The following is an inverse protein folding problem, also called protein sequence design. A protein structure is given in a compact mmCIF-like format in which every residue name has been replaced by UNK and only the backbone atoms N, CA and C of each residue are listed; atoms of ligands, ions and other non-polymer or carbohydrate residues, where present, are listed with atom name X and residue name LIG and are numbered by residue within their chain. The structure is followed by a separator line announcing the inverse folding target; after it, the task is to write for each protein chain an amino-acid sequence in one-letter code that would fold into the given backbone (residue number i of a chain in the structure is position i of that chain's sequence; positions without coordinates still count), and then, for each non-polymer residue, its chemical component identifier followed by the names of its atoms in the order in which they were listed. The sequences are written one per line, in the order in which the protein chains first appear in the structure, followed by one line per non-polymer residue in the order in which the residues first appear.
data_IF_357002878005
#
_entry.id   IF_357002878005
#
_cell.length_a   1.000
_cell.length_b   1.000
_cell.length_c   1.000
_cell.angle_alpha   90.00
_cell.angle_beta   90.00
_cell.angle_gamma   90.00
#
_symmetry.space_group_name_H-M   'P 1'
#
loop_
_entity.id
_entity.type
_entity.pdbx_description
1 polymer ?
#
# COMPACT_ATOMS: atom_id res chain seq x y z
N UNK A 1 -13.62 -4.78 -1.86
CA UNK A 1 -13.84 -3.90 -3.18
C UNK A 1 -14.31 -4.56 -3.70
N UNK A 2 -14.51 -5.92 -4.17
CA UNK A 2 -15.41 -6.47 -5.22
C UNK A 2 -17.05 -6.40 -4.59
N UNK A 3 -17.22 -6.44 -3.59
CA UNK A 3 -18.80 -6.03 -2.97
C UNK A 3 -19.19 -4.90 -3.46
N UNK A 4 -18.11 -4.05 -3.05
CA UNK A 4 -18.72 -2.60 -3.27
C UNK A 4 -19.10 -2.49 -4.55
N UNK A 5 -18.32 -2.95 -5.78
CA UNK A 5 -18.45 -2.52 -6.79
C UNK A 5 -19.63 -3.33 -7.57
N UNK A 6 -20.01 -4.10 -7.11
CA UNK A 6 -21.49 -5.08 -7.20
C UNK A 6 -22.57 -4.36 -6.34
N UNK A 7 -22.73 -3.44 -5.65
CA UNK A 7 -23.26 -2.94 -4.70
C UNK A 7 -23.90 -1.83 -5.29
N UNK A 8 -25.41 -1.01 -4.79
CA UNK A 8 -25.50 0.18 -5.57
C UNK A 8 -24.25 1.69 -5.26
N UNK A 9 -23.44 1.26 -4.56
CA UNK A 9 -22.77 1.98 -4.42
C UNK A 9 -21.73 2.28 -5.90
N UNK A 10 -21.66 1.03 -6.22
CA UNK A 10 -20.25 0.96 -7.07
C UNK A 10 -18.93 1.30 -7.12
N UNK A 11 -18.85 2.11 -6.05
CA UNK A 11 -17.42 2.42 -5.79
C UNK A 11 -17.08 3.23 -4.74
N UNK A 12 -15.92 3.19 -3.98
CA UNK A 12 -15.30 3.69 -3.03
C UNK A 12 -14.97 5.44 -3.11
N UNK A 13 -14.49 5.61 -4.31
CA UNK A 13 -13.87 6.62 -4.52
C UNK A 13 -13.28 7.54 -3.90
N UNK A 14 -12.65 6.86 -2.62
CA UNK A 14 -11.64 7.65 -1.72
C UNK A 14 -10.67 6.39 -1.23
N UNK A 15 -10.57 5.27 -2.04
CA UNK A 15 -9.62 4.39 -1.39
C UNK A 15 -8.23 4.36 -1.11
N UNK A 16 -7.56 4.34 0.15
CA UNK A 16 -6.00 4.83 0.34
C UNK A 16 -5.53 3.61 1.44
N UNK A 17 -4.45 4.10 1.92
CA UNK A 17 -3.89 3.25 3.07
C UNK A 17 -4.80 3.75 4.03
N UNK A 18 -4.74 4.83 4.60
CA UNK A 18 -5.29 5.63 5.41
C UNK A 18 -6.64 4.95 5.78
N UNK A 19 -7.78 4.62 4.42
CA UNK A 19 -9.27 4.01 4.23
C UNK A 19 -9.22 2.33 4.80
N UNK A 20 -8.01 1.75 4.93
CA UNK A 20 -7.98 0.62 5.21
C UNK A 20 -7.40 0.27 6.94
N UNK A 21 -8.50 -0.32 7.38
CA UNK A 21 -8.78 -0.01 8.70
C UNK A 21 -8.55 -1.60 8.93
N UNK A 22 -7.28 -1.96 9.99
CA UNK A 22 -7.55 -3.29 10.54
C UNK A 22 -8.13 -3.35 12.16
N UNK A 23 -8.84 -4.72 12.44
CA UNK A 23 -9.77 -4.72 13.69
C UNK A 23 -8.81 -5.93 14.62
N UNK A 24 -9.71 -6.35 15.51
CA UNK A 24 -8.77 -7.56 16.72
C UNK A 24 -8.70 -8.61 16.05
N UNK A 25 -9.84 -8.87 14.96
CA UNK A 25 -9.61 -10.21 14.60
C UNK A 25 -9.04 -10.23 13.17
N UNK A 26 -7.36 -9.16 13.00
CA UNK A 26 -7.18 -9.26 11.88
C UNK A 26 -7.21 -9.06 10.28
N UNK A 27 -8.67 -8.72 10.64
CA UNK A 27 -9.52 -8.38 9.25
C UNK A 27 -9.92 -6.74 8.93
N UNK A 28 -9.26 -7.15 7.71
CA UNK A 28 -8.77 -5.43 6.79
C UNK A 28 -10.88 -4.86 6.16
N UNK A 29 -11.22 -3.65 6.94
CA UNK A 29 -12.06 -2.94 6.71
C UNK A 29 -11.79 -2.22 6.02
N UNK A 30 -13.03 -1.60 4.67
CA UNK A 30 -12.62 -0.25 4.30
C UNK A 30 -13.59 0.95 5.00
N UNK A 31 -12.84 1.82 5.04
CA UNK A 31 -13.78 2.87 5.81
C UNK A 31 -14.24 4.32 4.78
N UNK A 32 -14.87 4.98 4.66
CA UNK A 32 -15.05 6.67 4.64
C UNK A 32 -15.99 6.11 2.72
N UNK A 33 -16.40 4.99 2.80
CA UNK A 33 -16.80 5.36 1.58
C UNK A 33 -17.98 5.83 1.46
N UNK A 34 -18.75 6.54 0.46
CA UNK A 34 -19.98 7.09 0.20
C UNK A 34 -20.24 8.79 1.11
N UNK A 35 -19.21 9.00 1.42
CA UNK A 35 -19.04 10.49 2.54
C UNK A 35 -19.13 11.81 1.33
N UNK A 36 -18.73 11.08 0.12
CA UNK A 36 -17.83 12.29 -0.99
C UNK A 36 -18.91 13.53 -0.88
N UNK A 37 -20.02 13.77 -0.23
CA UNK A 37 -20.41 15.31 -0.71
C UNK A 37 -20.49 15.60 1.03
N UNK A 38 -20.30 14.80 1.86
CA UNK A 38 -19.59 15.19 3.25
C UNK A 38 -18.45 15.77 3.13
N UNK A 39 -17.56 15.41 2.59
CA UNK A 39 -16.25 16.05 2.20
C UNK A 39 -15.95 17.40 1.28
N UNK A 40 -16.87 17.55 0.59
CA UNK A 40 -17.15 18.70 -0.49
C UNK A 40 -16.55 19.79 0.23
N UNK A 41 -16.87 20.28 1.49
CA UNK A 41 -16.25 21.58 2.37
C UNK A 41 -14.73 21.87 2.78
N UNK A 42 -13.64 20.93 1.65
CA UNK A 42 -12.66 21.44 1.89
C UNK A 42 -11.81 20.69 1.22
N UNK A 43 -11.31 21.11 0.38
CA UNK A 43 -10.00 20.90 -0.76
C UNK A 43 -9.13 19.93 0.37
N UNK A 44 -9.04 18.40 -0.72
CA UNK A 44 -8.77 17.24 -0.12
C UNK A 44 -7.38 17.40 0.12
N UNK A 45 -6.30 17.48 1.45
CA UNK A 45 -5.10 17.57 1.37
C UNK A 45 -4.13 17.17 -0.04
N UNK A 46 -3.53 17.68 -0.43
CA UNK A 46 -2.90 16.93 -1.49
C UNK A 46 -2.22 16.16 -1.02
N UNK A 47 -2.00 15.90 -0.58
CA UNK A 47 -1.41 14.37 0.00
C UNK A 47 -2.48 13.24 -0.53
N UNK A 48 -3.59 13.48 -0.15
CA UNK A 48 -4.94 12.52 -0.96
C UNK A 48 -4.96 12.29 -1.84
N UNK A 49 -4.59 12.79 -2.51
CA UNK A 49 -4.53 12.78 -4.22
C UNK A 49 -3.34 11.78 -4.94
N UNK A 50 -2.48 11.20 -3.79
CA UNK A 50 -1.38 10.46 -4.26
C UNK A 50 -1.60 8.95 -5.06
N UNK A 51 -3.24 8.49 -3.99
CA UNK A 51 -3.76 7.37 -4.70
C UNK A 51 -4.73 7.41 -5.58
N UNK A 52 -4.64 8.64 -6.43
CA UNK A 52 -6.47 8.78 -7.13
C UNK A 52 -5.65 9.00 -8.78
N UNK A 53 -6.25 8.19 -9.34
CA UNK A 53 -6.40 7.76 -11.08
C UNK A 53 -6.27 9.43 -11.77
N UNK A 54 -5.18 8.52 -12.60
CA UNK A 54 -4.90 9.73 -13.77
C UNK A 54 -6.13 10.39 -14.40
N UNK A 55 -7.03 9.64 -15.07
CA UNK A 55 -8.65 10.39 -15.53
C UNK A 55 -9.27 10.94 -14.43
N UNK A 56 -9.49 10.43 -12.98
CA UNK A 56 -10.15 11.58 -12.28
C UNK A 56 -9.50 13.19 -11.82
N UNK A 57 -8.00 13.12 -11.90
CA UNK A 57 -7.50 14.01 -11.51
C UNK A 57 -7.41 14.68 -12.83
N UNK A 58 -7.66 14.35 -14.12
CA UNK A 58 -7.85 15.46 -15.39
C UNK A 58 -9.52 16.05 -15.29
N UNK A 59 -10.18 15.01 -15.42
CA UNK A 59 -11.52 15.43 -15.28
C UNK A 59 -11.56 16.03 -14.34
N UNK A 60 -11.41 16.11 -13.37
CA UNK A 60 -12.07 17.05 -11.68
C UNK A 60 -13.46 16.02 -11.39
N UNK A 61 -13.47 14.72 -11.60
CA UNK A 61 -14.85 13.75 -11.50
C UNK A 61 -15.08 14.11 -10.21
N UNK A 62 -16.37 14.48 -9.80
CA UNK A 62 -16.56 13.75 -8.56
C UNK A 62 -16.88 12.48 -8.79
N UNK A 63 -17.16 11.69 -7.66
CA UNK A 63 -17.64 10.53 -7.12
C UNK A 63 -18.64 9.56 -8.09
N UNK A 64 -19.59 10.28 -8.06
CA UNK A 64 -20.51 9.93 -8.66
C UNK A 64 -20.15 9.71 -10.50
N UNK A 65 -19.48 10.51 -10.79
CA UNK A 65 -18.97 10.66 -12.23
C UNK A 65 -17.42 9.85 -12.54
N UNK A 66 -17.05 8.57 -11.26
CA UNK A 66 -15.87 7.95 -11.26
C UNK A 66 -16.80 6.77 -11.79
N UNK A 67 -15.93 5.84 -12.25
CA UNK A 67 -15.98 4.33 -12.50
C UNK A 67 -15.06 3.23 -11.23
N UNK A 68 -15.40 2.13 -11.09
CA UNK A 68 -14.90 1.39 -10.45
C UNK A 68 -13.39 0.90 -10.95
N UNK A 69 -13.27 1.17 -12.09
CA UNK A 69 -11.52 1.61 -12.06
C UNK A 69 -10.75 2.22 -11.80
N UNK A 70 -11.27 3.16 -10.91
CA UNK A 70 -10.40 4.13 -10.24
C UNK A 70 -9.96 3.72 -8.77
N UNK A 71 -10.97 2.65 -8.67
CA UNK A 71 -10.88 1.89 -7.28
C UNK A 71 -9.29 0.87 -7.47
N UNK A 72 -9.53 0.30 -8.68
CA UNK A 72 -8.65 -0.38 -9.02
C UNK A 72 -7.10 0.24 -9.01
N UNK A 73 -7.31 1.64 -9.88
CA UNK A 73 -5.64 2.06 -9.90
C UNK A 73 -5.36 2.60 -8.27
N UNK A 74 -6.25 2.73 -7.13
CA UNK A 74 -5.73 3.26 -6.22
C UNK A 74 -5.96 2.15 -4.89
N UNK A 75 -6.07 0.64 -5.78
CA UNK A 75 -5.63 -0.64 -4.67
C UNK A 75 -4.08 -0.83 -5.07
N UNK A 76 -3.52 -0.37 -6.44
CA UNK A 76 -2.75 -0.85 -7.34
C UNK A 76 -1.38 -0.04 -6.32
N UNK A 77 -1.57 1.31 -5.97
CA UNK A 77 -0.86 2.22 -5.23
C UNK A 77 -0.45 1.48 -3.85
N UNK A 78 -1.94 1.05 -2.90
CA UNK A 78 -2.11 0.60 -1.65
C UNK A 78 -1.24 -1.03 -1.74
N UNK A 79 -1.01 -1.78 -2.73
CA UNK A 79 -0.67 -2.73 -3.17
C UNK A 79 1.11 -2.67 -3.46
N UNK A 80 1.42 -1.65 -3.74
CA UNK A 80 2.80 -1.46 -4.02
C UNK A 80 3.51 -0.74 -2.59
N UNK A 81 2.68 -0.48 -1.54
CA UNK A 81 2.63 0.17 -0.34
C UNK A 81 3.44 -0.97 0.55
N UNK A 82 2.58 -2.24 0.52
CA UNK A 82 2.57 -3.54 1.07
C UNK A 82 3.56 -4.48 -0.05
N UNK A 83 4.22 -4.25 -0.88
CA UNK A 83 4.88 -4.79 -1.60
C UNK A 83 6.61 -4.39 -0.93
N UNK A 84 6.60 -3.14 -1.31
CA UNK A 84 7.54 -2.29 -0.99
C UNK A 84 7.96 -1.78 0.68
N UNK A 85 7.24 -2.04 1.48
CA UNK A 85 7.17 -1.68 2.89
C UNK A 85 7.52 -0.30 2.66
N UNK A 86 7.01 0.60 2.02
CA UNK A 86 7.17 1.86 2.06
C UNK A 86 5.80 2.72 1.60
N UNK A 87 6.24 3.95 1.89
CA UNK A 87 4.73 5.21 2.09
C UNK A 87 4.69 5.16 0.62
N UNK A 88 3.51 5.22 0.06
CA UNK A 88 3.10 5.91 -1.50
C UNK A 88 3.62 6.22 -1.72
N UNK A 89 4.62 6.11 -2.81
CA UNK A 89 5.66 6.77 -3.77
C UNK A 89 7.25 7.28 -3.04
N UNK A 90 6.86 6.59 -2.13
CA UNK A 90 8.48 6.74 -1.33
C UNK A 90 9.46 7.92 -1.49
N UNK A 91 9.72 8.76 -1.17
CA UNK A 91 9.65 10.54 -1.01
C UNK A 91 10.72 10.63 -0.66
N UNK A 92 11.44 9.55 0.12
CA UNK A 92 13.14 9.48 0.68
C UNK A 92 14.09 9.67 -0.26
N UNK A 93 13.95 8.84 -1.71
CA UNK A 93 14.92 8.78 -2.96
C UNK A 93 14.50 9.65 -3.88
N UNK A 94 13.58 10.39 -3.79
CA UNK A 94 12.77 11.23 -4.85
C UNK A 94 12.95 12.46 -4.78
N UNK A 95 13.52 13.20 -5.75
CA UNK A 95 13.34 14.49 -5.77
C UNK A 95 11.46 15.35 -6.15
N UNK A 96 11.03 14.56 -6.40
CA UNK A 96 9.70 15.39 -6.82
C UNK A 96 8.66 15.39 -5.39
N UNK A 97 8.49 16.95 -5.02
CA UNK A 97 7.22 16.56 -3.41
C UNK A 97 5.81 15.65 -4.31
N UNK A 98 5.12 16.01 -3.35
CA UNK A 98 3.82 15.36 -3.28
C UNK A 98 2.73 16.13 -4.78
N UNK A 99 2.66 17.28 -4.75
CA UNK A 99 2.42 18.27 -5.93
C UNK A 99 2.57 17.97 -7.05
N UNK A 100 4.30 17.96 -7.37
CA UNK A 100 4.86 17.51 -8.26
C UNK A 100 4.46 15.91 -9.07
N UNK A 101 4.43 15.26 -8.33
CA UNK A 101 4.01 13.71 -8.54
C UNK A 101 2.61 13.88 -9.09
N UNK A 102 1.93 14.64 -8.55
CA UNK A 102 -0.15 14.57 -8.69
C UNK A 102 -0.22 15.08 -10.32
N UNK A 103 1.20 16.12 -10.38
CA UNK A 103 1.07 16.76 -11.58
C UNK A 103 1.48 16.06 -12.78
N UNK A 104 2.44 15.07 -12.46
CA UNK A 104 2.79 14.17 -13.36
C UNK A 104 2.03 13.01 -13.40
N UNK A 105 1.84 12.47 -12.91
CA UNK A 105 0.56 11.39 -13.16
C UNK A 105 -0.84 11.95 -13.53
N UNK A 106 -0.81 13.41 -13.19
CA UNK A 106 -2.22 13.73 -14.34
C UNK A 106 -1.75 14.05 -15.34
N UNK A 107 -0.35 14.60 -16.02
CA UNK A 107 0.13 14.68 -17.37
C UNK A 107 0.13 13.60 -18.12
N UNK A 108 0.76 12.69 -17.34
CA UNK A 108 1.00 10.99 -18.06
C UNK A 108 2.07 10.92 -19.00
N UNK A 109 1.54 10.48 -20.21
CA UNK A 109 2.45 10.76 -21.05
C UNK A 109 2.81 9.16 -21.68
N UNK A 110 3.71 8.65 -22.48
CA UNK A 110 4.08 7.63 -23.17
C UNK A 110 4.91 6.83 -22.01
N UNK A 111 5.08 7.40 -21.21
CA UNK A 111 6.00 6.48 -19.78
C UNK A 111 5.54 7.53 -18.61
N UNK A 112 4.51 6.86 -18.07
CA UNK A 112 3.65 7.84 -17.19
C UNK A 112 4.77 6.60 -15.83
N UNK A 113 4.74 8.09 -14.71
CA UNK A 113 5.57 7.73 -13.75
C UNK A 113 4.33 6.42 -12.70
N UNK A 114 5.00 5.52 -11.87
CA UNK A 114 4.70 4.63 -10.90
C UNK A 114 5.54 4.49 -9.80
N UNK A 115 5.09 4.56 -8.66
CA UNK A 115 5.71 3.64 -7.65
C UNK A 115 6.56 2.25 -8.26
N UNK A 116 8.13 2.71 -7.60
CA UNK A 116 8.98 1.66 -8.18
C UNK A 116 8.49 0.45 -7.26
N UNK A 117 8.69 -0.73 -7.90
CA UNK A 117 8.69 -2.04 -7.44
C UNK A 117 9.41 -2.81 -7.82
N UNK A 118 10.18 -3.29 -6.40
CA UNK A 118 11.56 -3.76 -6.82
C UNK A 118 10.76 -5.36 -7.38
N UNK A 119 11.67 -5.77 -8.28
CA UNK A 119 10.92 -7.11 -9.42
C UNK A 119 12.32 -8.13 -8.46
N UNK A 120 13.02 -7.84 -7.77
CA UNK A 120 13.81 -8.89 -7.24
C UNK A 120 13.85 -9.24 -5.79
N UNK A 121 12.86 -9.25 -5.44
CA UNK A 121 12.27 -9.93 -4.21
C UNK A 121 11.66 -11.51 -4.04
N UNK A 122 13.06 -12.31 -3.83
CA UNK A 122 12.77 -13.48 -3.66
C UNK A 122 11.68 -13.81 -2.98
N UNK A 123 10.95 -13.34 -2.42
CA UNK A 123 9.72 -14.25 -1.41
C UNK A 123 8.73 -13.62 -2.36
N UNK A 124 8.61 -12.67 -2.90
CA UNK A 124 7.10 -11.87 -3.74
C UNK A 124 7.03 -12.90 -4.76
N UNK A 125 6.01 -13.59 -5.17
CA UNK A 125 5.39 -13.79 -6.44
C UNK A 125 5.55 -12.85 -7.84
N UNK A 126 6.13 -13.32 -8.43
CA UNK A 126 6.15 -12.61 -9.75
C UNK A 126 5.27 -11.98 -10.39
N UNK A 127 4.20 -13.39 -10.02
CA UNK A 127 2.43 -12.90 -11.24
C UNK A 127 2.19 -11.81 -10.35
N UNK A 128 2.28 -11.52 -8.78
CA UNK A 128 1.41 -10.46 -7.67
C UNK A 128 2.36 -9.26 -8.68
N UNK A 129 3.36 -9.23 -8.91
CA UNK A 129 3.95 -7.78 -9.06
C UNK A 129 3.33 -7.26 -10.59
N UNK A 130 2.85 -8.31 -11.39
CA UNK A 130 2.42 -8.06 -12.80
C UNK A 130 1.19 -7.48 -12.80
N UNK A 131 0.39 -8.31 -11.70
CA UNK A 131 -1.16 -8.00 -11.57
C UNK A 131 -1.30 -6.51 -11.01
N UNK A 132 -0.06 -5.97 -9.55
CA UNK A 132 0.11 -4.99 -9.23
C UNK A 132 -0.09 -3.70 -10.79
N UNK A 133 0.90 -4.17 -11.78
CA UNK A 133 1.64 -3.09 -12.69
C UNK A 133 0.10 -3.06 -13.54
N UNK A 134 -0.85 -3.90 -13.89
CA UNK A 134 -1.75 -4.26 -14.72
C UNK A 134 -2.80 -3.50 -13.72
N UNK A 135 -3.44 -3.32 -12.73
CA UNK A 135 -4.04 -2.47 -12.09
C UNK A 135 -3.65 -0.93 -12.03
N UNK A 136 -2.31 -0.14 -12.43
CA UNK A 136 -2.25 0.78 -12.50
C UNK A 136 -1.79 1.46 -13.43
N UNK A 137 -2.43 0.56 -14.85
CA UNK A 137 -2.57 0.65 -16.23
C UNK A 137 -3.20 2.17 -16.78
N UNK A 138 -2.70 2.70 -17.56
CA UNK A 138 -2.79 4.67 -17.58
C UNK A 138 -4.42 4.33 -18.06
N UNK A 139 -4.48 3.97 -19.13
CA UNK A 139 -5.70 3.67 -19.66
C UNK A 139 -6.92 2.63 -18.80
N UNK A 140 -8.09 3.65 -18.03
CA UNK A 140 -9.30 2.58 -16.87
C UNK A 140 -9.51 1.30 -18.14
N UNK A 141 -9.85 1.55 -18.99
CA UNK A 141 -10.32 -0.01 -19.60
C UNK A 141 -9.47 -1.17 -19.75
N UNK A 142 -7.95 -0.86 -19.69
CA UNK A 142 -6.80 -1.72 -19.64
C UNK A 142 -6.52 -2.75 -18.55
N UNK A 143 -7.38 -2.03 -17.54
CA UNK A 143 -6.92 -2.36 -15.56
C UNK A 143 -8.20 -3.82 -15.51
N UNK A 144 -7.71 -4.91 -14.89
CA UNK A 144 -8.43 -6.11 -14.32
C UNK A 144 -9.82 -5.30 -13.66
N UNK A 145 -11.00 -5.94 -13.67
CA UNK A 145 -12.18 -5.92 -13.33
C UNK A 145 -11.71 -6.09 -11.34
N UNK A 146 -12.28 -5.95 -10.59
CA UNK A 146 -11.90 -6.28 -8.92
C UNK A 146 -12.46 -7.71 -8.89
N UNK A 147 -13.35 -8.42 -9.52
CA UNK A 147 -13.53 -10.27 -9.93
C UNK A 147 -12.59 -10.85 -10.08
N UNK A 148 -11.66 -10.25 -11.49
CA UNK A 148 -10.80 -10.11 -12.30
C UNK A 148 -9.63 -10.75 -10.84
N UNK A 149 -9.03 -9.47 -10.06
CA UNK A 149 -8.20 -9.35 -9.38
C UNK A 149 -8.45 -10.33 -8.00
N UNK A 150 -9.63 -10.95 -7.89
CA UNK A 150 -9.72 -11.90 -6.44
C UNK A 150 -9.63 -13.14 -6.90
N UNK A 151 -9.84 -13.41 -8.42
CA UNK A 151 -9.75 -14.48 -9.36
C UNK A 151 -8.10 -15.28 -9.16
N UNK A 152 -7.08 -14.19 -9.54
CA UNK A 152 -6.19 -14.21 -10.01
C UNK A 152 -5.75 -14.32 -8.33
N UNK A 153 -5.87 -13.92 -7.38
CA UNK A 153 -5.37 -13.82 -5.94
C UNK A 153 -5.61 -15.11 -5.50
N UNK A 154 -6.10 -15.47 -5.54
CA UNK A 154 -6.53 -16.64 -5.30
C UNK A 154 -5.94 -18.32 -5.85
N UNK A 155 -6.06 -17.80 -7.03
CA UNK A 155 -5.01 -18.55 -7.75
C UNK A 155 -3.77 -18.56 -7.25
N UNK A 156 -3.16 -17.60 -6.90
CA UNK A 156 -1.87 -17.74 -6.56
C UNK A 156 -1.83 -18.12 -5.21
N UNK A 157 -2.48 -17.93 -4.16
CA UNK A 157 -2.45 -18.25 -2.69
C UNK A 157 -3.02 -19.89 -2.80
N UNK A 158 -3.34 -20.14 -3.89
CA UNK A 158 -4.04 -21.97 -3.59
C UNK A 158 -2.90 -22.45 -3.72
N UNK A 159 -1.85 -22.07 -4.53
CA UNK A 159 -0.41 -22.88 -4.81
C UNK A 159 0.69 -23.12 -3.54
N UNK A 160 0.67 -22.08 -2.00
CA UNK A 160 1.58 -22.08 -1.58
C UNK A 160 0.50 -22.46 -0.57
N UNK A 161 0.88 -23.40 -0.03
CA UNK A 161 0.80 -24.09 1.51
C UNK A 161 0.12 -22.96 2.50
N UNK A 162 -1.07 -23.38 3.34
CA UNK A 162 -2.15 -22.81 4.26
C UNK A 162 -1.22 -22.39 5.34
N UNK A 163 -0.17 -21.62 5.49
CA UNK A 163 0.39 -20.85 6.73
C UNK A 163 -0.10 -20.13 6.97
N UNK A 164 -1.16 -20.46 8.64
CA UNK A 164 -1.75 -19.63 8.91
C UNK A 164 -1.42 -17.95 9.20
N UNK A 165 -1.83 -17.24 9.00
CA UNK A 165 -1.37 -15.78 8.67
C UNK A 165 -0.55 -15.52 10.47
N UNK A 166 -1.64 -16.23 11.19
CA UNK A 166 -0.91 -16.57 13.10
C UNK A 166 -0.03 -17.25 12.72
N UNK A 167 0.29 -18.11 12.61
CA UNK A 167 1.86 -18.46 12.34
C UNK A 167 3.02 -18.09 12.11
N UNK A 168 2.44 -17.17 10.96
CA UNK A 168 3.27 -16.33 10.19
C UNK A 168 3.69 -14.96 10.97
N UNK A 169 2.67 -14.80 11.77
CA UNK A 169 3.16 -13.27 12.44
C UNK A 169 3.59 -14.04 13.89
N UNK A 170 2.96 -14.80 14.53
CA UNK A 170 4.34 -15.52 15.23
C UNK A 170 5.90 -15.88 15.10
N UNK A 171 6.00 -16.47 13.97
CA UNK A 171 7.21 -16.48 13.72
C UNK A 171 8.34 -15.25 13.42
N UNK A 172 7.49 -14.48 12.97
CA UNK A 172 7.99 -12.90 12.95
C UNK A 172 8.37 -11.97 14.42
N UNK A 173 7.11 -12.43 15.15
CA UNK A 173 7.53 -12.05 16.21
C UNK A 173 8.66 -12.39 17.14
N UNK A 174 8.83 -13.89 16.87
CA UNK A 174 9.84 -14.78 17.52
C UNK A 174 11.07 -14.57 17.15
N UNK A 175 11.13 -14.08 15.89
CA UNK A 175 12.62 -13.86 15.36
C UNK A 175 12.79 -12.23 15.84
N UNK A 176 11.84 -11.38 15.75
CA UNK A 176 12.19 -10.08 16.25
C UNK A 176 12.65 -10.20 17.65
N UNK A 177 12.14 -10.80 18.94
CA UNK A 177 12.56 -10.91 19.91
C UNK A 177 13.71 -11.46 19.97
N UNK A 178 13.99 -13.03 19.45
CA UNK A 178 15.88 -13.38 19.03
C UNK A 178 16.69 -12.61 19.01
N UNK A 179 16.20 -11.27 18.07
CA UNK A 179 17.34 -10.09 17.59
C UNK A 179 17.01 -9.08 18.72
N UNK A 180 16.48 -8.99 19.14
CA UNK A 180 16.31 -7.94 20.34
C UNK A 180 16.90 -8.25 21.44
N UNK A 181 16.78 -9.56 21.91
CA UNK A 181 17.52 -10.29 22.62
C UNK A 181 19.25 -10.24 22.49
N UNK A 182 20.00 -10.19 21.53
CA UNK A 182 21.10 -9.89 21.57
C UNK A 182 21.67 -8.87 21.19
N UNK A 183 20.21 -7.80 20.31
CA UNK A 183 21.04 -6.40 20.60
C UNK A 183 21.48 -6.32 22.46
N UNK A 184 19.96 -6.68 23.11
CA UNK A 184 20.37 -5.89 24.56
C UNK A 184 21.55 -6.77 25.46
N UNK A 185 21.51 -8.31 25.03
CA UNK A 185 22.86 -8.87 25.60
C UNK A 185 24.61 -7.63 24.87
N UNK A 186 24.79 -7.55 23.45
CA UNK A 186 25.71 -6.47 23.45
C UNK A 186 25.68 -5.41 23.81
N UNK A 187 24.95 -4.61 24.00
CA UNK A 187 24.95 -3.52 24.81
C UNK A 187 25.20 -3.56 25.79
N UNK A 188 24.36 -4.00 26.68
CA UNK A 188 25.20 -4.67 27.92
C UNK A 188 26.49 -5.12 28.37
N UNK A 189 27.00 -5.86 27.70
CA UNK A 189 28.26 -6.02 27.58
C UNK A 189 28.94 -5.22 27.42
N UNK A 190 29.11 -3.94 26.34
CA UNK A 190 29.64 -2.35 25.81
C UNK A 190 29.45 -2.14 27.39
N UNK A 191 28.11 -1.95 27.87
CA UNK A 191 27.40 -1.05 28.98
C UNK A 191 29.19 -1.32 30.35
N UNK A 192 28.84 -2.84 30.80
CA UNK A 192 29.37 -2.93 31.59
C UNK A 192 31.18 -2.99 31.72
N UNK A 193 31.81 -3.21 30.62
CA UNK A 193 32.96 -2.90 29.78
C UNK A 193 33.20 -1.47 30.17
N UNK A 194 32.77 -0.45 29.93
CA UNK A 194 32.66 0.61 30.04
C UNK A 194 32.83 1.51 31.48
N UNK A 195 31.65 0.50 32.24
CA UNK A 195 31.80 0.97 34.09
C UNK A 195 32.83 1.09 34.39
N UNK A 196 33.72 -0.55 33.97
CA UNK A 196 34.77 -1.18 34.28
C UNK A 196 35.93 -0.49 34.07
N UNK A 197 36.55 0.50 33.23
CA UNK A 197 37.02 1.08 32.81
C UNK A 197 37.25 2.28 33.72
N UNK A 198 35.52 3.14 33.85
CA UNK A 198 35.65 4.59 34.79
C UNK A 198 35.87 3.97 36.06
N UNK A 199 35.35 3.09 36.60
CA UNK A 199 35.44 2.42 38.12
C UNK A 199 37.27 1.96 38.40
N UNK A 200 37.98 1.72 37.24
CA UNK A 200 39.89 1.74 37.77
C UNK A 200 40.39 3.31 37.90
N UNK A 201 39.73 4.29 36.40
CA UNK A 201 40.25 5.74 36.41
C UNK A 201 39.87 6.65 38.04
N UNK A 202 38.84 5.53 38.98
CA UNK A 202 38.35 6.54 39.93
C UNK A 202 39.21 6.07 40.90
#
# INVERSE_FOLDING_TARGET
MDYLHKSFLRLHGNLRSATCLVNDSWQVKLAEFGLDNLIEEQTPPKKRLLWVAPEVLRGSLTVSQMEPSADVYSFAIIASEILTKKEAWDFLDRKEDSEEIVYMVKKGGAFPIRPEIVTDCPDVNPALITLVKDCWAESPEDRPTSENICQQLKNMMSKKSKSNLMDHVFNMLEEYTSTLEVEVEERTKELTLEKKKADILL
#
